data_IF_167428273702
#
_entry.id   IF_167428273702
#
_cell.length_a   1.000
_cell.length_b   1.000
_cell.length_c   1.000
_cell.angle_alpha   90.00
_cell.angle_beta   90.00
_cell.angle_gamma   90.00
#
_symmetry.space_group_name_H-M   'P 1'
#
loop_
_entity.id
_entity.type
_entity.pdbx_description
1 polymer ?
#
# COMPACT_ATOMS: atom_id res chain seq x y z
N UNK A 1 3.24 -9.03 -0.45
CA UNK A 1 2.84 -8.01 1.02
C UNK A 1 3.17 -6.23 0.19
N UNK A 2 3.74 -5.81 0.78
CA UNK A 2 4.40 -4.50 0.07
C UNK A 2 3.60 -3.98 -1.11
N UNK A 3 3.93 -4.54 -1.91
CA UNK A 3 3.17 -4.40 -3.48
C UNK A 3 1.65 -4.33 -3.44
N UNK A 4 1.47 -5.61 -2.44
CA UNK A 4 -0.16 -6.02 -2.74
C UNK A 4 -0.66 -5.06 -1.72
N UNK A 5 -0.36 -4.38 -0.91
CA UNK A 5 -1.07 -3.40 0.66
C UNK A 5 -0.87 -2.04 -0.50
N UNK A 6 0.22 -2.08 -1.34
CA UNK A 6 0.19 -0.48 -2.08
C UNK A 6 -0.66 -0.48 -2.69
N UNK A 7 -0.91 -1.54 -3.57
CA UNK A 7 -2.48 -1.62 -4.67
C UNK A 7 -3.73 -1.34 -4.19
N UNK A 8 -3.76 -2.24 -3.08
CA UNK A 8 -5.58 -1.75 -2.05
C UNK A 8 -5.84 -1.11 -1.77
N UNK A 9 -4.05 -0.12 -1.12
CA UNK A 9 -4.72 1.07 -0.47
C UNK A 9 -4.93 2.48 -1.28
N UNK A 10 -4.22 2.13 -2.72
CA UNK A 10 -4.26 3.09 -3.77
C UNK A 10 -5.81 2.96 -3.99
N UNK A 11 -6.12 1.85 -4.27
CA UNK A 11 -7.41 1.21 -5.15
C UNK A 11 -8.43 2.07 -4.16
N UNK A 12 -8.35 1.79 -2.89
CA UNK A 12 -9.58 2.50 -1.70
C UNK A 12 -9.18 4.08 -1.91
N UNK A 13 -7.91 4.58 -2.05
CA UNK A 13 -7.60 6.02 -2.10
C UNK A 13 -8.36 6.48 -2.99
N UNK A 14 -8.45 6.01 -4.35
CA UNK A 14 -8.89 5.68 -5.69
C UNK A 14 -10.61 6.02 -5.63
N UNK A 15 -11.47 5.00 -5.02
CA UNK A 15 -12.73 5.22 -4.94
C UNK A 15 -13.06 6.50 -4.21
N UNK A 16 -12.90 6.51 -2.76
CA UNK A 16 -13.08 7.63 -1.65
C UNK A 16 -12.67 9.25 -2.77
N UNK A 17 -11.23 8.63 -3.45
CA UNK A 17 -10.92 10.47 -4.00
C UNK A 17 -12.09 10.43 -4.88
N UNK A 18 -12.76 9.67 -5.51
CA UNK A 18 -13.86 9.93 -6.37
C UNK A 18 -15.30 10.29 -5.81
N UNK A 19 -15.47 9.81 -4.86
CA UNK A 19 -16.58 10.04 -4.13
C UNK A 19 -17.66 8.96 -4.14
N UNK A 20 -16.66 7.92 -4.10
CA UNK A 20 -17.49 6.70 -3.94
C UNK A 20 -17.80 6.33 -2.64
N UNK A 21 -18.82 5.71 -2.60
CA UNK A 21 -19.28 5.99 -1.04
C UNK A 21 -19.53 4.15 -0.48
N UNK A 22 -19.30 3.29 -1.21
CA UNK A 22 -19.42 1.81 -0.98
C UNK A 22 -18.31 1.81 0.26
N UNK A 23 -18.71 0.45 1.10
CA UNK A 23 -17.80 0.44 2.57
C UNK A 23 -16.83 -0.78 1.61
N UNK A 24 -15.39 -0.43 1.18
CA UNK A 24 -14.18 -0.82 0.57
C UNK A 24 -14.09 -2.37 1.57
N UNK A 25 -13.88 -3.49 1.09
CA UNK A 25 -13.35 -4.82 1.82
C UNK A 25 -11.93 -4.25 2.27
N UNK A 26 -11.90 -5.73 3.62
CA UNK A 26 -10.58 -5.71 4.24
C UNK A 26 -10.39 -6.82 3.07
N UNK A 27 -8.94 -7.13 3.86
CA UNK A 27 -8.25 -8.46 3.02
C UNK A 27 -7.61 -9.34 4.42
N UNK A 28 -7.26 -10.40 4.25
CA UNK A 28 -6.54 -10.79 4.91
C UNK A 28 -4.72 -11.41 4.11
N UNK A 29 -4.18 -11.12 4.72
CA UNK A 29 -2.57 -10.55 4.12
C UNK A 29 -2.01 -12.12 3.92
N UNK A 30 -1.86 -13.31 4.78
CA UNK A 30 -1.51 -14.43 4.68
C UNK A 30 -2.16 -15.20 3.79
N UNK A 31 -4.01 -14.79 3.45
CA UNK A 31 -4.15 -15.69 1.90
C UNK A 31 -3.93 -14.88 0.73
N UNK A 32 -3.37 -13.78 0.74
CA UNK A 32 -2.65 -13.36 -0.47
C UNK A 32 -1.79 -13.89 -0.93
N UNK A 33 -0.86 -14.05 0.33
CA UNK A 33 0.69 -14.34 -0.18
C UNK A 33 -0.05 -15.87 0.03
N UNK A 34 -0.49 -16.67 -0.30
CA UNK A 34 -0.67 -18.09 -0.33
C UNK A 34 -0.88 -18.41 -1.16
N UNK A 35 -1.79 -16.93 -1.88
CA UNK A 35 -2.74 -17.36 -3.43
C UNK A 35 -1.35 -16.66 -4.69
N UNK A 36 -0.54 -16.29 -4.02
CA UNK A 36 0.54 -15.57 -4.67
C UNK A 36 1.63 -16.61 -4.82
N UNK A 37 2.45 -16.41 -6.29
CA UNK A 37 3.65 -17.28 -6.53
C UNK A 37 4.96 -16.66 -6.60
N UNK A 38 5.35 -15.66 -5.47
CA UNK A 38 6.22 -14.97 -5.15
C UNK A 38 7.89 -15.41 -5.47
N UNK A 39 7.93 -16.64 -4.93
CA UNK A 39 9.05 -17.81 -4.97
C UNK A 39 9.35 -18.10 -6.19
N UNK A 40 8.31 -17.80 -7.13
CA UNK A 40 8.53 -18.26 -8.45
C UNK A 40 9.59 -17.30 -9.39
N UNK A 41 9.30 -15.89 -8.56
CA UNK A 41 9.99 -14.74 -9.39
C UNK A 41 11.12 -14.55 -9.15
N UNK A 42 12.07 -13.91 -9.69
CA UNK A 42 13.66 -13.70 -9.51
C UNK A 42 13.26 -12.05 -8.85
N UNK A 43 13.93 -11.89 -7.72
CA UNK A 43 13.63 -11.03 -7.01
C UNK A 43 14.10 -10.02 -7.34
N UNK A 44 14.77 -9.20 -8.74
CA UNK A 44 14.66 -8.13 -9.57
C UNK A 44 13.41 -7.71 -9.57
N UNK A 45 12.91 -9.24 -10.59
CA UNK A 45 11.26 -8.74 -11.37
C UNK A 45 10.45 -8.40 -10.07
N UNK A 46 10.65 -8.33 -8.92
CA UNK A 46 9.46 -8.25 -7.53
C UNK A 46 9.95 -6.99 -7.08
N UNK A 47 10.91 -6.20 -7.25
CA UNK A 47 11.79 -5.06 -6.71
C UNK A 47 11.41 -4.18 -7.75
N UNK A 48 11.12 -4.67 -8.98
CA UNK A 48 10.69 -3.75 -10.55
C UNK A 48 9.00 -3.34 -10.37
N UNK A 49 8.97 -4.28 -9.95
CA UNK A 49 6.96 -4.41 -9.62
C UNK A 49 6.99 -3.33 -8.32
N UNK A 50 6.95 -4.18 -7.37
CA UNK A 50 7.33 -2.51 -6.66
C UNK A 50 7.64 -1.13 -6.53
N UNK A 51 8.76 -0.76 -7.48
CA UNK A 51 8.89 1.04 -8.00
C UNK A 51 8.00 1.04 -8.95
N UNK A 52 7.17 -0.02 -9.60
CA UNK A 52 6.31 0.30 -10.33
C UNK A 52 4.75 0.87 -10.14
N UNK A 53 4.68 0.14 -8.90
CA UNK A 53 3.36 0.35 -8.33
C UNK A 53 3.87 1.85 -7.42
N UNK A 54 4.41 1.91 -6.75
CA UNK A 54 5.35 2.97 -6.12
C UNK A 54 5.03 4.14 -6.97
N UNK A 55 6.06 4.65 -8.21
CA UNK A 55 5.51 5.80 -9.09
C UNK A 55 3.94 5.74 -9.34
N UNK A 56 3.25 4.97 -9.87
CA UNK A 56 1.66 5.02 -9.91
C UNK A 56 1.29 5.60 -8.70
N UNK A 57 1.76 5.26 -7.86
CA UNK A 57 0.79 5.66 -6.43
C UNK A 57 1.35 7.03 -5.99
N UNK A 58 2.72 7.72 -5.78
CA UNK A 58 3.08 8.63 -5.92
C UNK A 58 2.18 9.72 -7.06
N UNK A 59 2.53 9.71 -8.52
CA UNK A 59 1.47 10.48 -9.16
C UNK A 59 0.01 10.28 -9.08
N UNK A 60 -0.52 9.25 -8.58
CA UNK A 60 -1.78 9.21 -8.20
C UNK A 60 -2.06 10.68 -7.29
N UNK A 61 -1.67 10.29 -6.03
CA UNK A 61 -1.46 11.38 -5.24
C UNK A 61 -1.41 12.61 -5.56
N UNK A 62 -0.62 13.36 -6.16
CA UNK A 62 0.03 14.13 -7.01
C UNK A 62 -0.93 15.27 -7.45
N UNK A 63 -1.74 14.41 -8.52
CA UNK A 63 -2.71 14.70 -9.28
C UNK A 63 -3.95 14.77 -8.85
N UNK A 64 -4.35 14.83 -7.61
CA UNK A 64 -5.30 15.05 -6.49
C UNK A 64 -5.79 16.50 -6.25
N UNK A 65 -6.75 17.34 -6.10
CA UNK A 65 -6.86 18.50 -5.65
C UNK A 65 -6.96 18.30 -4.31
N UNK A 66 -7.31 19.36 -3.34
CA UNK A 66 -7.25 19.39 -2.61
C UNK A 66 -8.84 19.07 -1.39
N UNK A 67 -10.11 19.08 -2.33
CA UNK A 67 -11.11 18.51 -1.86
C UNK A 67 -10.93 16.90 -2.17
N UNK A 68 -10.50 16.45 -2.82
CA UNK A 68 -9.91 14.40 -2.75
C UNK A 68 -9.39 14.37 -1.82
N UNK A 69 -8.17 15.41 -1.22
CA UNK A 69 -7.62 14.83 0.08
C UNK A 69 -8.44 14.87 1.28
N UNK A 70 -9.43 15.45 1.32
CA UNK A 70 -10.32 15.58 2.24
C UNK A 70 -11.48 14.49 2.32
N UNK A 71 -11.67 14.20 1.17
CA UNK A 71 -13.27 13.12 1.26
C UNK A 71 -12.68 12.29 2.02
N UNK A 72 -13.86 11.53 2.61
CA UNK A 72 -13.79 10.57 3.62
C UNK A 72 -14.33 9.25 2.64
N UNK A 73 -14.27 8.22 3.28
CA UNK A 73 -15.15 7.12 3.11
C UNK A 73 -15.09 5.62 4.32
N UNK A 74 -15.46 4.90 3.57
CA UNK A 74 -15.37 3.09 4.51
C UNK A 74 -14.37 2.45 3.94
N UNK A 75 -13.37 1.86 4.87
CA UNK A 75 -12.70 1.00 4.32
C UNK A 75 -12.36 -0.15 5.63
N UNK A 76 -12.63 -1.55 5.75
CA UNK A 76 -12.17 -2.44 6.43
C UNK A 76 -13.18 -1.76 7.76
N UNK A 77 -14.48 -1.93 7.55
CA UNK A 77 -15.47 -1.35 8.94
C UNK A 77 -15.28 0.31 9.37
N UNK A 78 -13.96 0.92 8.92
CA UNK A 78 -13.57 1.92 9.63
C UNK A 78 -13.66 3.00 8.27
N UNK A 79 -13.77 4.37 9.66
CA UNK A 79 -13.66 5.62 8.74
C UNK A 79 -12.50 6.07 8.27
N UNK A 80 -12.09 6.48 6.87
CA UNK A 80 -10.56 6.77 6.47
C UNK A 80 -11.14 8.10 5.42
N UNK A 81 -9.78 8.80 5.34
CA UNK A 81 -9.94 10.05 4.81
C UNK A 81 -9.14 9.71 3.29
N UNK A 82 -8.56 9.98 2.13
CA UNK A 82 -7.77 9.74 0.77
C UNK A 82 -6.42 10.45 2.29
N UNK A 83 -6.30 10.90 2.48
CA UNK A 83 -5.10 11.89 3.49
C UNK A 83 -4.42 10.60 4.22
N UNK A 84 -5.37 10.16 5.16
CA UNK A 84 -5.05 9.16 6.09
C UNK A 84 -4.78 8.59 5.59
N UNK A 85 -4.95 7.12 4.49
CA UNK A 85 -4.54 6.27 3.72
C UNK A 85 -3.13 6.53 2.80
N UNK A 86 -2.97 7.97 2.60
CA UNK A 86 -1.07 8.39 1.75
C UNK A 86 -0.29 8.31 2.96
N UNK A 87 -0.71 9.00 4.26
CA UNK A 87 0.00 8.66 5.29
C UNK A 87 0.26 7.10 6.39
N UNK A 88 -0.55 6.33 5.96
CA UNK A 88 -0.95 4.99 6.30
C UNK A 88 0.52 4.07 5.41
N UNK A 89 0.23 4.49 3.98
CA UNK A 89 1.16 4.06 3.31
C UNK A 89 2.46 4.32 3.51
N UNK A 90 2.82 5.66 3.55
CA UNK A 90 4.39 6.02 3.92
C UNK A 90 4.44 5.27 5.33
N UNK A 91 3.78 5.23 6.49
CA UNK A 91 4.25 4.53 7.48
C UNK A 91 4.66 2.95 7.62
N UNK A 92 3.80 2.04 6.61
CA UNK A 92 3.82 0.97 6.33
C UNK A 92 4.92 0.46 5.80
N UNK A 93 5.41 1.03 4.54
CA UNK A 93 6.57 1.32 4.24
C UNK A 93 7.56 1.51 5.12
N UNK A 94 7.63 2.05 6.06
CA UNK A 94 8.67 3.10 6.84
C UNK A 94 9.31 1.72 7.59
N UNK A 95 8.00 1.05 8.30
CA UNK A 95 7.88 0.08 9.49
C UNK A 95 8.64 -1.50 8.77
N UNK A 96 8.19 -1.45 7.36
CA UNK A 96 8.56 -2.90 6.89
C UNK A 96 10.19 -2.64 6.78
N UNK A 97 11.16 -1.42 6.28
CA UNK A 97 11.95 -0.82 5.82
C UNK A 97 12.75 -1.59 6.92
N UNK A 98 12.02 -0.94 8.19
CA UNK A 98 13.06 -0.84 9.89
C UNK A 98 12.82 -2.40 9.84
N UNK A 99 11.87 -3.23 9.90
CA UNK A 99 11.87 -5.03 9.84
C UNK A 99 13.43 -5.54 9.12
N UNK A 100 12.79 -4.98 7.79
CA UNK A 100 14.09 -5.62 7.10
C UNK A 100 15.36 -5.48 7.38
N UNK A 101 15.76 -3.93 8.41
CA UNK A 101 16.94 -3.48 8.68
C UNK A 101 17.28 -4.65 9.81
N UNK A 102 16.68 -4.87 10.64
CA UNK A 102 16.76 -5.34 12.32
C UNK A 102 16.88 -6.80 12.25
N UNK A 103 16.13 -7.51 11.44
CA UNK A 103 15.98 -9.01 11.23
C UNK A 103 17.07 -9.25 10.14
N UNK A 104 17.46 -8.94 9.56
CA UNK A 104 18.26 -8.99 7.59
C UNK A 104 19.93 -8.59 7.81
N UNK A 105 19.89 -7.45 8.07
CA UNK A 105 20.56 -6.25 7.77
C UNK A 105 21.69 -6.10 8.73
N UNK A 106 21.11 -5.76 9.74
CA UNK A 106 21.76 -5.45 11.00
C UNK A 106 22.73 -6.66 11.98
N UNK A 107 21.86 -7.96 11.32
CA UNK A 107 22.27 -9.73 12.16
C UNK A 107 23.46 -9.78 11.18
N UNK A 108 23.72 -9.34 10.23
CA UNK A 108 24.78 -10.09 9.13
C UNK A 108 26.02 -8.92 9.65
N UNK A 109 25.99 -7.54 9.90
CA UNK A 109 27.07 -6.78 10.29
C UNK A 109 27.85 -6.92 11.72
N UNK A 110 27.58 -7.54 12.50
CA UNK A 110 28.50 -8.79 13.68
C UNK A 110 28.89 -10.15 13.42
#
# INVERSE_FOLDING_TARGET
HLTDTERLFVYRALCIARGDTQSLPGFEEDDYVRGAAFDSLPFSKIIAEFQTVRAATISFFENLNDQAWSRKGTANGSGVSVRAIAYILAGHERHHRQVLKDRYLDAVGN
#
